data_IF_044615454537
#
_entry.id   IF_044615454537
#
_cell.length_a   1.000
_cell.length_b   1.000
_cell.length_c   1.000
_cell.angle_alpha   90.00
_cell.angle_beta   90.00
_cell.angle_gamma   90.00
#
_symmetry.space_group_name_H-M   'P 1'
#
loop_
_entity.id
_entity.type
_entity.pdbx_description
1 polymer ?
#
# COMPACT_ATOMS: atom_id res chain seq x y z
N UNK A 1 -26.13 -50.42 82.87
CA UNK A 1 -25.48 -49.22 82.63
C UNK A 1 -24.82 -48.67 81.62
N UNK A 2 -24.75 -48.06 80.20
CA UNK A 2 -25.79 -46.74 79.31
C UNK A 2 -25.24 -46.99 78.03
N UNK A 3 -26.10 -47.19 77.64
CA UNK A 3 -26.47 -46.52 76.25
C UNK A 3 -25.72 -46.94 74.85
N UNK A 4 -26.66 -47.31 74.70
CA UNK A 4 -26.82 -46.93 72.58
C UNK A 4 -26.28 -45.72 72.50
N UNK A 5 -25.35 -44.69 71.30
CA UNK A 5 -25.36 -43.69 70.06
C UNK A 5 -25.33 -43.99 69.18
N UNK A 6 -26.00 -43.66 67.90
CA UNK A 6 -26.44 -44.25 66.39
C UNK A 6 -25.42 -43.70 65.56
N UNK A 7 -25.33 -44.09 64.22
CA UNK A 7 -25.25 -43.82 63.11
C UNK A 7 -25.48 -42.82 62.78
N UNK A 8 -23.85 -41.61 62.06
CA UNK A 8 -24.15 -40.76 61.34
C UNK A 8 -23.54 -40.77 60.08
N UNK A 9 -24.29 -41.36 59.14
CA UNK A 9 -23.77 -41.95 57.75
C UNK A 9 -24.16 -40.15 57.32
N UNK A 10 -23.39 -39.64 56.81
CA UNK A 10 -23.63 -38.35 55.94
C UNK A 10 -23.63 -38.81 54.70
N UNK A 11 -24.78 -37.96 54.00
CA UNK A 11 -25.19 -38.25 52.24
C UNK A 11 -24.51 -37.80 51.82
N UNK A 12 -23.27 -37.88 50.68
CA UNK A 12 -23.14 -37.58 49.82
C UNK A 12 -23.67 -36.96 48.88
N UNK A 13 -23.59 -35.57 48.66
CA UNK A 13 -24.22 -34.85 47.72
C UNK A 13 -23.58 -35.10 45.92
N UNK A 14 -24.54 -35.54 45.36
CA UNK A 14 -23.73 -35.91 44.02
C UNK A 14 -23.46 -34.62 43.25
N UNK A 15 -22.31 -34.54 42.45
CA UNK A 15 -21.47 -33.86 41.70
C UNK A 15 -22.46 -33.66 40.55
N UNK A 16 -23.11 -32.44 40.10
CA UNK A 16 -24.07 -31.83 39.44
C UNK A 16 -23.22 -31.58 37.61
N UNK A 17 -22.97 -33.15 37.01
CA UNK A 17 -22.65 -32.53 35.85
C UNK A 17 -23.09 -31.77 34.79
N UNK A 18 -22.28 -30.74 34.74
CA UNK A 18 -22.15 -29.74 34.17
C UNK A 18 -22.42 -30.03 32.60
N UNK A 19 -23.87 -29.99 31.96
CA UNK A 19 -23.49 -30.04 30.63
C UNK A 19 -23.16 -29.13 29.55
N UNK A 20 -21.98 -29.71 28.92
CA UNK A 20 -21.10 -28.78 27.72
C UNK A 20 -22.20 -28.32 26.80
N UNK A 21 -22.76 -26.72 27.01
CA UNK A 21 -23.59 -26.81 25.49
C UNK A 21 -22.14 -26.48 24.67
N UNK A 22 -22.98 -27.03 23.39
CA UNK A 22 -22.39 -27.03 22.03
C UNK A 22 -22.24 -26.29 21.27
N UNK A 23 -21.94 -25.78 20.33
CA UNK A 23 -22.53 -24.53 19.18
C UNK A 23 -23.38 -25.36 17.85
N UNK A 24 -24.71 -25.15 17.88
CA UNK A 24 -25.23 -26.03 16.83
C UNK A 24 -24.44 -25.86 15.21
N UNK A 25 -24.81 -26.87 14.25
CA UNK A 25 -24.17 -26.64 12.89
C UNK A 25 -24.78 -25.73 12.07
N UNK A 26 -26.19 -25.20 12.58
CA UNK A 26 -26.86 -24.29 11.88
C UNK A 26 -26.39 -22.91 12.68
N UNK A 27 -26.39 -22.92 13.66
CA UNK A 27 -25.41 -21.50 14.10
C UNK A 27 -23.80 -21.19 13.40
N UNK A 28 -22.79 -22.21 13.16
CA UNK A 28 -22.33 -22.29 12.21
C UNK A 28 -22.54 -22.08 10.71
N UNK A 29 -23.32 -22.12 9.80
CA UNK A 29 -23.28 -22.17 9.19
C UNK A 29 -24.19 -20.16 8.93
N UNK A 30 -25.17 -19.90 9.78
CA UNK A 30 -25.06 -18.70 9.98
C UNK A 30 -24.25 -17.83 9.51
N UNK A 31 -22.97 -17.87 10.70
CA UNK A 31 -22.22 -17.05 10.90
C UNK A 31 -21.49 -17.29 9.70
N UNK A 32 -20.55 -18.14 9.28
CA UNK A 32 -20.34 -18.50 7.62
C UNK A 32 -20.60 -17.45 6.50
N UNK A 33 -21.92 -17.56 6.73
CA UNK A 33 -22.81 -16.58 5.71
C UNK A 33 -22.85 -15.27 6.08
N UNK A 34 -22.99 -15.15 7.22
CA UNK A 34 -22.78 -13.28 7.69
C UNK A 34 -21.38 -12.47 7.39
N UNK A 35 -20.17 -13.72 7.86
CA UNK A 35 -18.85 -13.67 7.29
C UNK A 35 -18.25 -13.32 6.02
N UNK A 36 -19.28 -14.17 5.21
CA UNK A 36 -19.32 -14.09 3.61
C UNK A 36 -19.69 -12.87 2.98
N UNK A 37 -20.65 -12.65 3.57
CA UNK A 37 -21.75 -11.51 2.56
C UNK A 37 -20.33 -10.37 3.34
N UNK A 38 -19.69 -9.99 4.52
CA UNK A 38 -18.94 -9.15 5.09
C UNK A 38 -17.54 -9.07 4.29
N UNK A 39 -17.05 -10.28 4.06
CA UNK A 39 -15.76 -10.61 3.49
C UNK A 39 -16.09 -9.53 1.82
N UNK A 40 -17.30 -10.12 0.99
CA UNK A 40 -17.62 -9.57 -0.44
C UNK A 40 -17.66 -8.13 -0.62
N UNK A 41 -17.72 -6.92 0.35
CA UNK A 41 -17.77 -5.96 0.29
C UNK A 41 -16.23 -5.28 0.67
N UNK A 42 -15.85 -6.21 2.36
CA UNK A 42 -14.48 -5.22 2.74
C UNK A 42 -13.57 -5.80 1.64
N UNK A 43 -13.35 -6.70 1.28
CA UNK A 43 -12.27 -7.34 0.39
C UNK A 43 -11.28 -6.25 -0.63
N UNK A 44 -12.84 -5.77 -1.56
CA UNK A 44 -12.51 -5.35 -2.60
C UNK A 44 -12.58 -3.30 -2.24
N UNK A 45 -13.01 -3.04 -0.98
CA UNK A 45 -13.04 -1.79 -0.59
C UNK A 45 -11.18 -1.55 0.22
N UNK A 46 -10.86 -3.27 1.12
CA UNK A 46 -9.90 -2.78 1.66
C UNK A 46 -8.55 -2.49 0.12
N UNK A 47 -8.69 -3.22 -0.88
CA UNK A 47 -7.47 -3.37 -1.86
C UNK A 47 -7.77 -1.81 -2.12
N UNK A 48 -8.98 -1.41 -2.58
CA UNK A 48 -8.91 0.10 -3.00
C UNK A 48 -8.34 1.34 -2.11
N UNK A 49 -8.34 0.86 -1.09
CA UNK A 49 -8.03 2.19 0.06
C UNK A 49 -6.25 1.60 0.03
N UNK A 50 -5.64 0.90 -0.32
CA UNK A 50 -4.23 0.33 -0.29
C UNK A 50 -3.99 1.27 -1.56
N UNK A 51 -4.33 0.90 -2.53
CA UNK A 51 -4.40 1.47 -3.65
C UNK A 51 -3.88 2.95 -3.67
N UNK A 52 -5.25 3.66 -3.08
CA UNK A 52 -4.90 5.13 -3.21
C UNK A 52 -3.83 5.61 -2.07
N UNK A 53 -3.66 4.88 -1.17
CA UNK A 53 -2.34 5.28 -0.64
C UNK A 53 -1.16 4.80 -1.34
N UNK A 54 -1.05 3.51 -1.91
CA UNK A 54 0.10 3.55 -2.87
C UNK A 54 0.52 4.77 -3.89
N UNK A 55 -0.86 5.10 -4.52
CA UNK A 55 -0.93 6.17 -5.46
C UNK A 55 -0.31 7.54 -4.82
N UNK A 56 -0.30 7.79 -3.59
CA UNK A 56 -0.55 8.95 -2.98
C UNK A 56 1.50 8.88 -2.73
N UNK A 57 1.81 7.61 -2.13
CA UNK A 57 3.08 7.58 -2.08
C UNK A 57 4.03 7.95 -3.37
N UNK A 58 3.63 7.04 -4.78
CA UNK A 58 3.86 7.67 -5.91
C UNK A 58 4.08 9.03 -6.42
N UNK A 59 3.14 10.34 -6.00
CA UNK A 59 2.96 11.08 -6.16
C UNK A 59 3.96 11.93 -5.52
N UNK A 60 4.16 11.93 -4.20
CA UNK A 60 4.99 12.42 -3.19
C UNK A 60 6.26 12.03 -3.62
N UNK A 61 6.45 10.76 -3.71
CA UNK A 61 7.87 10.43 -4.19
C UNK A 61 8.51 11.44 -5.42
N UNK A 62 7.22 10.85 -6.57
CA UNK A 62 7.79 12.18 -8.20
C UNK A 62 7.80 13.54 -7.64
N UNK A 63 7.37 14.01 -6.56
CA UNK A 63 7.48 15.66 -6.18
C UNK A 63 8.60 15.80 -5.51
N UNK A 64 9.29 14.81 -4.66
CA UNK A 64 10.79 14.91 -4.10
C UNK A 64 11.65 14.83 -5.29
N UNK A 65 11.57 13.90 -6.41
CA UNK A 65 12.65 14.17 -7.24
C UNK A 65 12.16 15.14 -8.40
N UNK A 66 10.78 15.97 -8.12
CA UNK A 66 11.20 17.27 -9.30
C UNK A 66 11.95 18.32 -7.90
N UNK A 67 11.64 18.35 -6.92
CA UNK A 67 12.27 18.91 -5.95
C UNK A 67 14.21 18.99 -6.04
N UNK A 68 14.38 17.80 -6.18
CA UNK A 68 15.81 17.30 -6.96
C UNK A 68 16.17 18.06 -7.94
N UNK A 69 15.65 17.60 -8.78
CA UNK A 69 15.79 18.31 -10.35
C UNK A 69 15.93 19.76 -10.27
N UNK A 70 15.39 20.63 -9.79
CA UNK A 70 15.65 21.52 -9.05
C UNK A 70 16.84 22.33 -8.44
N UNK A 71 17.29 21.49 -7.24
CA UNK A 71 18.81 21.78 -7.19
C UNK A 71 19.81 21.27 -7.86
N UNK A 72 19.77 20.54 -8.44
CA UNK A 72 20.52 19.87 -9.89
C UNK A 72 20.72 20.91 -10.75
N UNK A 73 19.93 22.02 -11.26
CA UNK A 73 19.83 22.42 -12.19
C UNK A 73 20.42 23.76 -11.16
N UNK A 74 20.48 23.98 -10.38
CA UNK A 74 20.89 25.29 -9.53
C UNK A 74 22.11 25.06 -9.70
N UNK A 75 22.79 23.75 -9.53
CA UNK A 75 23.86 23.43 -8.71
C UNK A 75 25.28 23.40 -10.52
N UNK A 76 24.34 22.90 -11.30
CA UNK A 76 25.25 22.76 -12.70
C UNK A 76 24.50 23.25 -14.14
N UNK A 77 23.26 24.08 -14.27
CA UNK A 77 23.14 24.99 -15.10
C UNK A 77 22.42 23.91 -16.00
N UNK A 78 21.60 22.78 -16.15
CA UNK A 78 20.83 21.93 -16.61
C UNK A 78 20.75 20.85 -15.67
N UNK A 79 19.36 20.06 -16.58
CA UNK A 79 18.68 19.16 -15.94
C UNK A 79 19.72 17.50 -16.36
N UNK A 80 20.19 17.06 -17.35
CA UNK A 80 20.45 16.22 -17.64
C UNK A 80 21.85 15.28 -17.44
N UNK A 81 22.40 16.52 -16.75
CA UNK A 81 23.94 15.45 -16.31
C UNK A 81 24.84 16.94 -14.97
N UNK A 82 25.53 16.42 -14.62
CA UNK A 82 26.26 17.23 -13.69
C UNK A 82 27.62 17.69 -14.51
N UNK A 83 28.38 19.03 -13.49
CA UNK A 83 29.50 19.36 -14.23
C UNK A 83 30.54 18.27 -14.57
N UNK A 84 30.62 17.27 -13.92
CA UNK A 84 31.27 16.08 -14.62
C UNK A 84 31.17 15.12 -15.84
N UNK A 85 29.88 15.14 -16.26
CA UNK A 85 29.28 14.40 -16.92
C UNK A 85 28.55 13.16 -16.88
N UNK A 86 28.57 13.18 -16.01
CA UNK A 86 27.53 12.04 -14.85
C UNK A 86 25.96 12.24 -15.33
N UNK A 87 25.23 11.32 -16.24
CA UNK A 87 23.68 11.67 -16.19
C UNK A 87 23.14 11.48 -14.95
N UNK A 88 21.85 12.83 -14.51
CA UNK A 88 21.02 13.52 -13.70
C UNK A 88 20.85 11.86 -12.70
N UNK A 89 20.39 10.55 -13.77
CA UNK A 89 19.97 9.68 -12.73
C UNK A 89 20.85 8.55 -11.91
N UNK A 90 21.47 8.86 -12.19
CA UNK A 90 22.78 8.44 -11.00
C UNK A 90 23.19 9.38 -9.81
N UNK A 91 22.83 10.37 -9.85
CA UNK A 91 22.90 11.29 -8.86
C UNK A 91 21.58 11.07 -8.22
N UNK A 92 20.51 10.91 -8.43
CA UNK A 92 19.34 10.68 -7.72
C UNK A 92 19.40 9.19 -6.79
N UNK A 93 19.31 9.50 -5.49
CA UNK A 93 19.06 8.66 -4.44
C UNK A 93 18.55 7.80 -4.43
N UNK A 94 18.87 5.96 -4.67
CA UNK A 94 17.96 5.17 -4.60
C UNK A 94 16.73 5.40 -4.30
N UNK A 95 16.29 5.89 -3.02
CA UNK A 95 15.07 5.93 -1.98
C UNK A 95 14.09 6.69 -2.83
N UNK A 96 14.60 7.98 -3.73
CA UNK A 96 13.59 8.59 -4.61
C UNK A 96 12.92 7.88 -5.96
N UNK A 97 13.89 7.01 -6.36
CA UNK A 97 13.69 6.01 -7.69
C UNK A 97 12.46 5.56 -7.30
N UNK A 98 11.63 5.04 -6.18
CA UNK A 98 10.70 4.10 -5.80
C UNK A 98 9.98 4.47 -4.66
N UNK A 99 8.57 4.12 -5.18
CA UNK A 99 7.65 4.50 -4.15
C UNK A 99 7.16 3.26 -3.30
N UNK A 100 6.51 2.77 -2.39
CA UNK A 100 7.16 3.53 -1.44
C UNK A 100 8.50 4.15 -1.37
N UNK A 101 9.09 4.88 -0.77
CA UNK A 101 10.57 4.76 -0.24
C UNK A 101 11.55 3.38 0.43
N UNK A 102 10.23 3.00 1.22
CA UNK A 102 10.49 1.72 2.39
C UNK A 102 9.57 0.37 1.72
N UNK A 103 10.24 -1.01 2.10
CA UNK A 103 9.23 -1.90 1.94
C UNK A 103 9.22 -2.34 0.52
N UNK A 104 8.34 -3.15 0.31
CA UNK A 104 8.04 -3.58 -0.97
C UNK A 104 7.62 -2.60 -2.46
N UNK A 105 8.39 -2.28 -3.25
CA UNK A 105 8.53 -1.56 -4.24
C UNK A 105 6.94 -1.46 -5.19
N UNK A 106 6.54 -0.66 -5.33
CA UNK A 106 5.12 -0.42 -6.16
C UNK A 106 5.04 -0.19 -7.73
N UNK A 107 6.07 1.23 -6.97
CA UNK A 107 6.30 2.41 -8.21
C UNK A 107 7.62 2.20 -8.31
N UNK A 108 8.30 2.71 -9.43
CA UNK A 108 9.56 3.04 -10.21
C UNK A 108 9.43 4.01 -10.84
N UNK A 109 10.88 4.91 -10.76
CA UNK A 109 11.18 5.86 -11.30
C UNK A 109 11.62 5.50 -12.99
N UNK A 110 11.23 5.87 -13.74
CA UNK A 110 11.95 5.75 -15.62
C UNK A 110 13.21 6.49 -15.46
N UNK A 111 13.58 5.33 -15.81
CA UNK A 111 15.28 5.79 -16.33
C UNK A 111 14.91 7.18 -17.33
N UNK A 112 16.16 8.31 -17.01
CA UNK A 112 16.15 9.40 -17.62
C UNK A 112 17.47 9.51 -18.48
N UNK A 113 16.71 9.56 -20.14
CA UNK A 113 17.49 9.80 -21.22
C UNK A 113 17.05 10.94 -22.18
N UNK A 114 17.33 10.75 -23.38
CA UNK A 114 17.47 11.97 -24.08
C UNK A 114 15.83 12.63 -24.28
N UNK A 115 14.97 11.69 -24.14
CA UNK A 115 13.74 11.34 -24.71
C UNK A 115 12.61 11.91 -23.48
N UNK A 116 13.41 12.09 -22.70
CA UNK A 116 12.97 12.87 -21.20
C UNK A 116 13.27 13.87 -20.10
N UNK A 117 14.94 13.58 -20.39
CA UNK A 117 15.70 15.26 -20.40
C UNK A 117 16.52 15.75 -20.80
N UNK A 118 16.81 16.96 -21.02
CA UNK A 118 18.08 17.18 -21.58
C UNK A 118 18.57 19.07 -20.83
N UNK A 119 19.33 19.46 -21.02
CA UNK A 119 19.42 20.33 -20.49
C UNK A 119 18.43 21.71 -20.14
N UNK A 120 17.49 21.72 -20.51
CA UNK A 120 16.41 23.14 -20.11
C UNK A 120 15.38 22.61 -19.62
N UNK A 121 14.91 21.34 -20.02
CA UNK A 121 13.79 20.48 -19.81
C UNK A 121 13.48 18.70 -19.11
N UNK A 122 12.63 18.51 -18.19
CA UNK A 122 12.51 17.28 -17.94
C UNK A 122 10.89 17.26 -18.21
N UNK A 123 10.64 15.15 -18.05
CA UNK A 123 9.28 14.55 -17.69
C UNK A 123 9.72 13.10 -16.77
N UNK A 124 9.57 13.81 -15.26
CA UNK A 124 9.61 12.68 -14.67
C UNK A 124 8.40 11.64 -15.08
N UNK A 125 8.44 10.53 -15.00
CA UNK A 125 7.64 9.49 -14.94
C UNK A 125 7.44 8.22 -13.95
N UNK A 126 6.60 8.16 -13.13
CA UNK A 126 6.69 6.99 -11.88
C UNK A 126 5.65 6.05 -12.44
N UNK A 127 6.32 4.79 -12.78
CA UNK A 127 5.67 4.18 -13.40
C UNK A 127 5.09 2.90 -12.17
N UNK A 128 3.97 2.01 -12.28
CA UNK A 128 3.64 1.08 -11.41
C UNK A 128 4.60 -0.02 -12.13
N UNK A 129 5.04 -0.97 -10.94
CA UNK A 129 6.22 -1.45 -11.50
C UNK A 129 5.11 -3.30 -11.51
N UNK A 130 5.92 -4.01 -12.63
CA UNK A 130 5.26 -5.05 -13.41
C UNK A 130 5.12 -6.19 -12.90
N UNK A 131 4.12 -6.81 -12.56
CA UNK A 131 3.75 -8.22 -11.43
C UNK A 131 3.44 -7.79 -9.89
N UNK A 132 3.78 -6.37 -9.81
CA UNK A 132 2.80 -5.63 -8.08
C UNK A 132 1.69 -5.25 -8.09
N UNK A 133 0.90 -5.27 -7.01
CA UNK A 133 -0.78 -4.85 -7.11
C UNK A 133 -1.33 -3.86 -7.51
N UNK A 134 0.24 -3.15 -7.94
CA UNK A 134 -0.19 -1.58 -8.64
C UNK A 134 -0.33 -1.91 -10.53
N UNK A 135 0.32 -3.38 -10.91
CA UNK A 135 0.42 -3.07 -12.33
C UNK A 135 -0.60 -3.22 -13.01
N UNK A 136 -1.87 -3.37 -12.47
CA UNK A 136 -2.91 -2.92 -13.51
C UNK A 136 -4.08 -1.45 -12.57
N UNK A 137 -2.90 -0.83 -12.30
CA UNK A 137 -3.65 0.42 -11.66
C UNK A 137 -4.32 0.79 -12.85
N UNK A 138 -5.81 1.47 -12.63
CA UNK A 138 -6.57 2.37 -13.41
C UNK A 138 -6.02 4.02 -13.70
N UNK A 139 -5.06 4.21 -13.07
CA UNK A 139 -4.52 5.27 -12.83
C UNK A 139 -2.91 5.48 -13.78
N UNK A 140 -2.35 4.19 -14.08
CA UNK A 140 -0.77 4.11 -14.54
C UNK A 140 0.02 4.77 -13.45
N UNK A 141 0.74 5.46 -14.92
CA UNK A 141 2.35 6.08 -14.60
C UNK A 141 1.36 7.35 -14.18
N UNK A 142 2.34 7.89 -13.48
CA UNK A 142 2.19 9.53 -12.89
C UNK A 142 3.54 10.27 -13.34
N UNK A 143 3.08 11.46 -13.66
CA UNK A 143 4.13 12.30 -14.49
C UNK A 143 4.23 13.24 -13.61
N UNK A 144 5.27 13.86 -13.68
CA UNK A 144 5.38 15.81 -13.78
C UNK A 144 6.51 16.52 -15.01
N UNK A 145 6.57 17.74 -15.12
CA UNK A 145 7.80 18.30 -15.88
C UNK A 145 8.14 19.23 -14.79
N UNK A 146 8.67 20.15 -15.89
CA UNK A 146 10.10 21.17 -15.45
C UNK A 146 8.81 22.36 -14.69
N UNK A 147 7.60 22.85 -15.57
CA UNK A 147 6.46 23.89 -15.21
C UNK A 147 5.18 23.27 -14.38
N UNK A 148 5.78 21.58 -13.84
CA UNK A 148 4.93 21.05 -13.04
C UNK A 148 3.74 20.90 -13.00
N UNK A 149 3.65 20.97 -14.49
CA UNK A 149 2.37 19.98 -15.37
C UNK A 149 2.55 18.56 -14.35
N UNK A 150 1.33 18.36 -14.24
CA UNK A 150 0.69 16.95 -13.56
C UNK A 150 0.02 16.11 -14.87
N UNK A 151 0.56 14.99 -15.10
CA UNK A 151 0.40 14.37 -16.13
C UNK A 151 -0.12 12.73 -15.60
N UNK A 152 -0.71 11.53 -16.78
CA UNK A 152 -1.02 10.64 -16.63
C UNK A 152 -0.49 9.74 -17.52
N UNK A 153 -0.36 8.95 -17.41
CA UNK A 153 0.71 7.57 -18.87
C UNK A 153 -0.31 6.33 -18.64
N UNK A 154 -1.18 6.08 -19.86
CA UNK A 154 -1.48 4.13 -19.84
C UNK A 154 -2.51 4.59 -18.80
N UNK A 155 -3.01 5.75 -18.03
CA UNK A 155 -4.40 5.36 -17.45
C UNK A 155 -5.64 5.09 -18.22
N UNK A 156 -6.18 4.48 -17.76
CA UNK A 156 -7.90 4.58 -18.20
C UNK A 156 -8.25 5.31 -17.31
N UNK A 157 -8.74 6.41 -16.22
CA UNK A 157 -9.03 6.90 -15.12
C UNK A 157 -8.49 8.37 -15.96
N UNK A 158 -9.14 9.23 -15.55
CA UNK A 158 -8.70 10.88 -16.09
C UNK A 158 -7.50 11.71 -14.89
N UNK A 159 -6.87 12.47 -15.72
CA UNK A 159 -5.64 12.74 -14.73
C UNK A 159 -6.06 13.39 -13.51
N UNK A 160 -7.57 14.11 -13.51
CA UNK A 160 -8.09 14.91 -12.23
C UNK A 160 -8.43 13.49 -11.19
N UNK A 161 -8.85 12.64 -11.57
CA UNK A 161 -9.11 11.43 -10.62
C UNK A 161 -7.86 10.86 -9.97
N UNK A 162 -6.96 11.00 -10.80
CA UNK A 162 -5.78 10.51 -10.32
C UNK A 162 -4.88 10.88 -9.57
N UNK A 163 -4.83 12.20 -9.44
CA UNK A 163 -4.47 13.37 -9.18
C UNK A 163 -4.58 14.06 -7.91
N UNK A 164 -5.79 13.60 -7.37
CA UNK A 164 -6.58 13.78 -6.13
C UNK A 164 -6.09 13.97 -4.91
#
# INVERSE_FOLDING_TARGET
MTRLMPNHLGAARPAQARRDYGFTLVEIMIVVVIIGILAAIAAPAYTSHIAKSRRADARVQLLQVAQFMERFYSANDRYDQDRGGNGVFSQIPDKLKRAPAEGEQMYALVTLDSSNVNASSYTLTMQPVSGSPMGSDPCGSFTINQEGMKGVVGATLSRDECWK
#
